data_IF_692810456159
#
_entry.id   IF_692810456159
#
_cell.length_a   1.000
_cell.length_b   1.000
_cell.length_c   1.000
_cell.angle_alpha   90.00
_cell.angle_beta   90.00
_cell.angle_gamma   90.00
#
_symmetry.space_group_name_H-M   'P 1'
#
loop_
_entity.id
_entity.type
_entity.pdbx_description
1 polymer ?
#
# COMPACT_ATOMS: atom_id res chain seq x y z
N UNK A 1 -5.63 20.16 4.64
CA UNK A 1 -5.85 19.69 3.99
C UNK A 1 -7.28 20.20 3.29
N UNK A 2 -8.24 20.58 2.21
CA UNK A 2 -8.84 21.49 1.89
C UNK A 2 -10.00 19.90 1.95
N UNK A 3 -11.53 20.20 1.66
CA UNK A 3 -12.53 19.60 1.79
C UNK A 3 -12.51 18.34 0.67
N UNK A 4 -12.43 18.95 -0.77
CA UNK A 4 -12.23 18.59 -1.83
C UNK A 4 -11.07 17.77 -2.53
N UNK A 5 -10.12 17.82 -1.41
CA UNK A 5 -8.70 17.38 -1.31
C UNK A 5 -9.03 16.19 -1.41
N UNK A 6 -9.89 15.81 -0.23
CA UNK A 6 -10.12 14.51 0.58
C UNK A 6 -11.09 13.76 -0.07
N UNK A 7 -12.60 14.32 -0.77
CA UNK A 7 -13.16 13.86 -1.52
C UNK A 7 -12.82 13.13 -2.45
N UNK A 8 -11.47 13.67 -3.01
CA UNK A 8 -11.08 13.05 -3.88
C UNK A 8 -9.83 12.17 -3.65
N UNK A 9 -9.29 12.02 -2.75
CA UNK A 9 -8.07 11.51 -2.45
C UNK A 9 -8.18 9.57 -2.82
N UNK A 10 -7.34 9.10 -4.02
CA UNK A 10 -7.29 8.13 -4.35
C UNK A 10 -7.73 7.65 -5.65
N UNK A 11 -8.44 9.45 -5.85
CA UNK A 11 -9.01 8.49 -7.64
C UNK A 11 -7.90 9.10 -8.63
N UNK A 12 -6.96 9.04 -8.52
CA UNK A 12 -6.09 9.24 -9.45
C UNK A 12 -5.47 8.04 -9.68
N UNK A 13 -5.29 6.98 -8.42
CA UNK A 13 -4.58 5.43 -8.70
C UNK A 13 -5.53 4.90 -9.80
N UNK A 14 -4.21 3.86 -10.35
CA UNK A 14 -5.82 2.99 -11.26
C UNK A 14 -6.39 2.51 -10.50
N UNK A 15 -6.56 1.82 -9.02
CA UNK A 15 -7.46 1.47 -8.60
C UNK A 15 -8.49 2.15 -8.15
N UNK A 16 -8.82 3.26 -8.40
CA UNK A 16 -9.73 4.53 -8.28
C UNK A 16 -10.17 4.58 -6.55
N UNK A 17 -9.40 4.09 -5.81
CA UNK A 17 -9.71 4.06 -4.90
C UNK A 17 -8.57 4.68 -3.67
N UNK A 18 -8.48 4.84 -2.29
CA UNK A 18 -7.61 5.02 -1.69
C UNK A 18 -7.37 3.45 -1.05
N UNK A 19 -6.55 3.22 -0.15
CA UNK A 19 -5.98 2.22 0.02
C UNK A 19 -6.94 2.22 1.85
N UNK A 20 -7.18 1.00 2.30
CA UNK A 20 -7.28 0.78 3.66
C UNK A 20 -6.61 0.55 4.31
N UNK A 21 -6.47 0.87 5.81
CA UNK A 21 -5.56 0.04 6.91
C UNK A 21 -5.17 -1.30 6.48
N UNK A 22 -6.38 -1.95 6.66
CA UNK A 22 -6.46 -3.51 6.46
C UNK A 22 -5.91 -4.40 5.65
N UNK A 23 -6.17 -3.37 4.27
CA UNK A 23 -5.16 -3.99 3.14
C UNK A 23 -3.53 -4.27 3.24
N UNK A 24 -3.08 -3.33 4.55
CA UNK A 24 -1.80 -3.51 4.59
C UNK A 24 -1.03 -3.98 5.50
N UNK A 25 -1.98 -4.73 6.46
CA UNK A 25 -1.97 -5.48 7.63
C UNK A 25 -1.20 -7.03 7.38
N UNK A 26 -1.70 -7.76 6.07
CA UNK A 26 -1.83 -9.01 5.57
C UNK A 26 0.51 -8.87 5.07
N UNK A 27 0.54 -7.47 4.64
CA UNK A 27 2.06 -7.15 4.40
C UNK A 27 3.07 -7.46 5.77
N UNK A 28 2.23 -6.83 6.33
CA UNK A 28 3.21 -6.86 7.70
C UNK A 28 3.59 -7.93 8.34
N UNK A 29 2.51 -9.00 8.32
CA UNK A 29 1.91 -10.64 9.19
C UNK A 29 3.19 -11.23 8.12
N UNK A 30 2.99 -10.75 7.08
CA UNK A 30 4.27 -11.87 5.98
C UNK A 30 5.56 -11.56 6.42
N UNK A 31 6.03 -10.64 6.60
CA UNK A 31 7.38 -10.11 7.01
C UNK A 31 7.82 -10.67 8.00
N UNK A 32 6.69 -10.76 9.14
CA UNK A 32 7.45 -11.42 10.17
C UNK A 32 7.37 -12.79 10.57
N UNK A 33 6.66 -13.54 9.22
CA UNK A 33 6.90 -14.99 9.35
C UNK A 33 8.30 -15.71 8.84
N UNK A 34 8.41 -16.73 9.06
CA UNK A 34 9.57 -17.55 8.76
C UNK A 34 9.86 -17.86 7.58
N UNK A 35 8.96 -17.63 6.48
CA UNK A 35 9.01 -17.77 5.15
C UNK A 35 9.77 -16.29 4.57
N UNK A 36 9.99 -15.52 5.71
CA UNK A 36 10.73 -14.26 4.88
C UNK A 36 11.81 -14.35 5.08
N UNK A 37 12.71 -15.57 5.74
CA UNK A 37 13.57 -15.60 6.31
C UNK A 37 15.42 -15.22 5.52
N UNK A 38 14.25 -15.00 3.90
CA UNK A 38 15.62 -14.84 2.90
C UNK A 38 14.97 -13.32 2.73
N UNK A 39 14.26 -12.58 2.82
CA UNK A 39 13.47 -11.19 2.71
C UNK A 39 14.65 -10.36 3.05
N UNK A 40 15.84 -9.98 2.59
CA UNK A 40 16.59 -8.73 2.68
C UNK A 40 17.04 -7.49 1.84
N UNK A 41 16.78 -6.10 2.81
CA UNK A 41 16.88 -5.21 1.79
C UNK A 41 15.41 -4.88 1.06
N UNK A 42 14.24 -5.50 1.14
CA UNK A 42 13.80 -5.48 -0.15
C UNK A 42 12.43 -3.90 0.60
N UNK A 43 12.15 -3.27 -0.72
CA UNK A 43 10.82 -2.05 -0.21
C UNK A 43 9.86 -3.25 -0.85
N UNK A 44 8.44 -3.29 -0.29
CA UNK A 44 7.23 -4.05 -0.46
C UNK A 44 6.33 -2.58 -0.71
N UNK A 45 5.95 -2.77 -2.14
CA UNK A 45 4.87 -1.46 -2.12
C UNK A 45 3.41 -1.98 -2.44
N UNK A 46 2.75 -1.41 -1.58
CA UNK A 46 1.03 -1.55 -1.13
C UNK A 46 0.55 0.03 -1.86
N UNK A 47 0.17 0.10 -3.13
CA UNK A 47 -0.21 1.77 -3.78
C UNK A 47 -1.10 1.43 -4.72
N UNK A 48 -2.07 0.79 -4.63
CA UNK A 48 -3.14 0.31 -5.63
C UNK A 48 -2.29 0.52 -6.90
N UNK A 49 -1.95 -0.13 -7.46
CA UNK A 49 -1.10 -0.14 -8.67
C UNK A 49 -0.63 0.99 -9.55
N UNK A 50 -0.08 1.94 -8.53
CA UNK A 50 -0.06 2.75 -8.67
C UNK A 50 1.72 2.74 -9.52
N UNK A 51 2.72 3.55 -10.19
CA UNK A 51 3.83 2.99 -10.79
C UNK A 51 4.78 3.34 -9.73
N UNK A 52 5.74 2.85 -9.36
CA UNK A 52 6.89 3.14 -8.82
C UNK A 52 8.12 3.23 -10.02
N UNK A 53 8.65 4.64 -9.57
CA UNK A 53 9.74 5.13 -10.48
C UNK A 53 10.66 5.63 -10.26
#
# INVERSE_FOLDING_TARGET
MDVEHVEHFGANTPMKRPGQPTELAGTYVSLATDDASYILDATITVIGATPVV
#
